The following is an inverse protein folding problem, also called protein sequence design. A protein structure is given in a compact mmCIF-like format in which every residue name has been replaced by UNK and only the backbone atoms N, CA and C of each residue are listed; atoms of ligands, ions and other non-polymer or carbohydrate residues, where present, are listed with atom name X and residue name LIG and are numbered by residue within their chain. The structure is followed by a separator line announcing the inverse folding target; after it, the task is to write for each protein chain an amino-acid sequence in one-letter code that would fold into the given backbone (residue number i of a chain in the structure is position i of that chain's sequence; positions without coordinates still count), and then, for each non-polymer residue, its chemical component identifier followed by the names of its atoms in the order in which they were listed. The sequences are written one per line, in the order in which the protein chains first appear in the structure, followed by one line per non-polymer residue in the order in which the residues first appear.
data_IF_986285571156
#
_entry.id   IF_986285571156
#
_cell.length_a   1.000
_cell.length_b   1.000
_cell.length_c   1.000
_cell.angle_alpha   90.00
_cell.angle_beta   90.00
_cell.angle_gamma   90.00
#
_symmetry.space_group_name_H-M   'P 1'
#
loop_
_entity.id
_entity.type
_entity.pdbx_description
1 polymer ?
#
# COMPACT_ATOMS: atom_id res chain seq x y z
N UNK A 1 5.37 7.26 -19.44
CA UNK A 1 4.74 6.58 -17.84
C UNK A 1 4.28 7.69 -17.01
N UNK A 2 3.86 7.46 -16.16
CA UNK A 2 3.46 8.35 -15.59
C UNK A 2 3.84 7.49 -13.89
N UNK A 3 4.17 8.87 -13.01
CA UNK A 3 4.33 8.40 -11.60
C UNK A 3 3.29 8.46 -10.94
N UNK A 4 2.53 7.20 -9.81
CA UNK A 4 1.81 7.21 -8.94
C UNK A 4 2.24 6.74 -7.68
N UNK A 5 1.66 7.53 -6.76
CA UNK A 5 1.69 7.05 -5.15
C UNK A 5 0.81 6.09 -4.85
N UNK A 6 1.01 5.48 -4.66
CA UNK A 6 0.22 3.43 -4.62
C UNK A 6 0.40 3.24 -2.67
N UNK A 7 -0.65 3.31 -2.36
CA UNK A 7 -1.26 3.04 -0.92
C UNK A 7 -1.44 1.29 -0.73
N UNK A 8 -0.75 1.24 -0.03
CA UNK A 8 -0.94 -0.52 0.37
C UNK A 8 -1.22 -1.03 2.07
N UNK A 9 -1.58 -2.01 1.88
CA UNK A 9 -1.48 -2.03 3.23
C UNK A 9 -0.89 -3.87 3.70
N UNK A 10 -0.06 -3.98 4.60
CA UNK A 10 0.60 -4.96 5.12
C UNK A 10 0.12 -5.41 6.54
N UNK A 11 0.30 -6.90 6.40
CA UNK A 11 -0.08 -7.49 7.84
C UNK A 11 1.36 -7.98 8.63
N UNK A 12 0.83 -7.72 9.93
CA UNK A 12 2.29 -8.19 10.60
C UNK A 12 2.05 -8.16 11.81
N UNK A 13 1.82 -9.45 12.17
CA UNK A 13 1.69 -9.46 14.63
C UNK A 13 0.45 -9.08 14.47
N UNK A 14 -0.81 -9.42 13.78
CA UNK A 14 -2.08 -8.88 13.94
C UNK A 14 -2.18 -7.34 13.94
N UNK A 15 -1.20 -6.69 13.43
CA UNK A 15 -1.36 -5.50 12.94
C UNK A 15 -1.58 -5.09 11.61
N UNK A 16 -2.11 -4.45 11.28
CA UNK A 16 -2.12 -3.90 9.60
C UNK A 16 -1.48 -2.52 9.85
N UNK A 17 -0.53 -2.65 9.11
CA UNK A 17 0.15 -1.16 8.46
C UNK A 17 -0.36 -0.13 7.27
N UNK A 18 -0.34 0.71 7.29
CA UNK A 18 -1.32 1.62 5.70
C UNK A 18 0.41 2.16 5.56
N UNK A 19 1.30 1.55 4.62
CA UNK A 19 2.43 2.42 3.59
C UNK A 19 2.05 3.02 2.10
N UNK A 20 2.84 3.16 1.51
CA UNK A 20 2.73 4.36 0.43
C UNK A 20 4.03 3.66 -0.54
N UNK A 21 4.25 4.04 -1.71
CA UNK A 21 5.27 3.86 -2.18
C UNK A 21 4.90 4.69 -3.94
N UNK A 22 6.09 4.75 -4.31
CA UNK A 22 5.80 5.67 -5.84
C UNK A 22 6.43 4.85 -6.79
N UNK A 23 5.41 4.42 -7.89
CA UNK A 23 6.29 3.66 -9.06
C UNK A 23 5.71 4.25 -10.36
N UNK A 24 6.27 4.46 -11.28
CA UNK A 24 6.18 4.77 -12.80
C UNK A 24 5.43 3.13 -14.05
N UNK A 25 4.08 3.88 -14.16
CA UNK A 25 3.10 2.75 -14.66
C UNK A 25 2.36 3.81 -15.72
N UNK A 26 1.56 2.86 -16.33
CA UNK A 26 0.88 3.34 -17.69
C UNK A 26 -0.56 3.72 -17.45
N UNK A 27 -0.93 3.33 -16.45
CA UNK A 27 -1.90 3.55 -15.75
C UNK A 27 -2.21 2.58 -14.01
N UNK A 28 -3.56 3.36 -13.77
CA UNK A 28 -3.19 3.04 -11.85
C UNK A 28 -3.20 1.62 -11.98
N UNK A 29 -4.09 0.98 -12.61
CA UNK A 29 -3.69 -0.93 -12.14
C UNK A 29 -2.72 -1.39 -12.46
N UNK A 30 -2.10 -0.75 -13.42
CA UNK A 30 -0.60 -1.54 -13.56
C UNK A 30 0.47 -0.77 -12.04
N UNK A 31 0.34 0.32 -11.79
CA UNK A 31 0.96 0.80 -11.02
C UNK A 31 0.68 0.42 -9.57
N UNK A 32 -0.58 -0.16 -9.25
CA UNK A 32 -0.63 -1.27 -8.44
C UNK A 32 -0.20 -2.51 -8.34
N UNK A 33 -0.23 -3.26 -9.82
CA UNK A 33 0.32 -4.61 -9.68
C UNK A 33 1.95 -4.70 -9.58
N UNK A 34 2.30 -3.29 -10.01
CA UNK A 34 3.86 -3.07 -10.06
C UNK A 34 4.46 -2.67 -8.05
N UNK A 35 3.31 -2.26 -7.71
CA UNK A 35 3.19 -1.49 -6.17
C UNK A 35 3.50 -3.50 -5.38
N UNK A 36 2.77 -4.34 -5.62
CA UNK A 36 2.94 -5.36 -5.43
C UNK A 36 4.01 -6.16 -5.65
N UNK A 37 4.24 -6.32 -6.59
CA UNK A 37 5.50 -6.73 -6.99
C UNK A 37 6.86 -6.36 -6.51
N UNK A 38 7.31 -5.40 -6.25
CA UNK A 38 7.94 -4.70 -5.76
C UNK A 38 8.15 -4.85 -4.24
N UNK A 39 6.91 -5.15 -3.68
CA UNK A 39 6.97 -5.33 -2.13
C UNK A 39 7.25 -6.61 -1.92
N UNK A 40 6.62 -7.60 -2.73
CA UNK A 40 7.09 -9.03 -2.61
C UNK A 40 8.80 -9.15 -2.39
N UNK A 41 9.27 -8.58 -4.01
CA UNK A 41 10.12 -8.79 -3.81
C UNK A 41 11.61 -7.90 -3.06
N UNK A 42 11.51 -7.08 -2.50
CA UNK A 42 11.89 -5.90 -1.51
C UNK A 42 11.50 -6.49 0.18
N UNK A 43 10.64 -7.19 0.69
CA UNK A 43 10.49 -7.43 1.64
C UNK A 43 10.15 -8.89 2.02
N UNK A 44 9.80 -9.33 0.80
CA UNK A 44 9.11 -10.85 1.07
C UNK A 44 7.61 -11.12 1.63
N UNK A 45 7.12 -9.64 1.75
CA UNK A 45 5.74 -9.43 2.33
C UNK A 45 4.91 -9.42 0.97
N UNK A 46 3.41 -9.78 1.57
CA UNK A 46 2.18 -9.21 0.71
C UNK A 46 1.62 -7.90 0.91
N UNK A 47 1.32 -6.90 -0.32
CA UNK A 47 0.36 -5.63 -0.16
C UNK A 47 -0.54 -6.15 -0.47
N UNK A 48 -1.51 -5.51 0.48
CA UNK A 48 -2.60 -5.80 0.48
C UNK A 48 -3.69 -4.44 0.05
N UNK A 49 -4.72 -4.98 -0.95
CA UNK A 49 -6.01 -3.81 -1.17
C UNK A 49 -4.70 -2.27 -1.55
N UNK A 50 -3.67 -2.68 -2.77
CA UNK A 50 -3.55 -1.45 -3.57
C UNK A 50 -4.13 -0.48 -3.84
N UNK A 51 -4.01 0.71 -4.48
CA UNK A 51 -4.77 1.71 -4.62
C UNK A 51 -4.02 3.13 -4.74
N UNK A 52 -4.33 3.87 -5.68
CA UNK A 52 -3.77 5.03 -5.84
C UNK A 52 -4.51 6.35 -5.69
N UNK A 53 -5.61 5.41 -4.72
CA UNK A 53 -6.24 7.25 -3.82
C UNK A 53 -6.26 7.05 -2.70
N UNK A 54 -5.73 8.17 -1.65
CA UNK A 54 -5.23 8.24 -0.32
C UNK A 54 -6.37 7.71 0.63
N UNK A 55 -6.19 6.57 1.07
CA UNK A 55 -7.20 6.13 2.00
C UNK A 55 -7.61 7.41 2.84
N UNK A 56 -8.90 7.13 3.42
CA UNK A 56 -9.36 7.68 4.67
C UNK A 56 -9.24 7.14 5.56
N UNK A 57 -8.01 7.76 6.69
CA UNK A 57 -7.69 6.56 7.65
C UNK A 57 -8.58 7.38 8.74
N UNK A 58 -9.21 8.40 8.96
CA UNK A 58 -9.90 8.70 10.00
C UNK A 58 -11.12 7.93 10.61
N UNK A 59 -11.27 6.65 9.78
CA UNK A 59 -11.93 5.42 9.93
C UNK A 59 -10.90 4.66 11.33
N UNK A 60 -10.12 4.93 10.96
CA UNK A 60 -8.89 3.54 11.26
C UNK A 60 -8.46 4.11 13.24
N UNK A 61 -8.15 5.18 12.89
CA UNK A 61 -7.81 5.67 13.83
C UNK A 61 -7.53 5.40 15.61
N UNK A 62 -8.94 4.86 15.69
CA UNK A 62 -9.10 4.31 17.19
C UNK A 62 -8.96 2.82 17.57
N UNK A 63 -8.48 1.92 16.40
CA UNK A 63 -8.05 0.57 15.92
C UNK A 63 -7.08 0.46 16.49
N UNK A 64 -6.97 -0.59 17.68
CA UNK A 64 -5.41 -0.88 18.70
C UNK A 64 -4.74 -1.35 17.52
N UNK A 65 -4.82 -2.27 16.33
CA UNK A 65 -4.15 -2.27 15.42
C UNK A 65 -3.60 -1.45 14.59
N UNK A 66 -3.70 -0.34 14.34
CA UNK A 66 -3.85 0.23 13.12
C UNK A 66 -2.47 1.26 13.14
N UNK A 67 -1.60 1.44 12.23
CA UNK A 67 -0.37 2.20 12.19
C UNK A 67 -0.15 2.74 10.81
N UNK A 68 -0.34 4.34 10.75
CA UNK A 68 -0.14 4.97 9.85
C UNK A 68 1.58 5.23 9.49
N UNK A 69 2.40 4.92 8.18
CA UNK A 69 3.48 5.27 7.91
C UNK A 69 3.69 6.70 7.61
#
# INVERSE_FOLDING_TARGET
MKNYQVFYWIKQNRHEYLEHMFVSANNAKDACRICKEQVKEQTGRNAFRPTTKAPDVSEYKNLPYFVVD
#
